data_IF_479977033470
#
_entry.id   IF_479977033470
#
_cell.length_a   1.000
_cell.length_b   1.000
_cell.length_c   1.000
_cell.angle_alpha   90.00
_cell.angle_beta   90.00
_cell.angle_gamma   90.00
#
_symmetry.space_group_name_H-M   'P 1'
#
loop_
_entity.id
_entity.type
_entity.pdbx_description
1 polymer ?
#
# COMPACT_ATOMS: atom_id res chain seq x y z
N UNK A 1 -17.55 4.91 8.81
CA UNK A 1 -16.81 5.07 9.63
C UNK A 1 -16.48 5.82 11.32
N UNK A 2 -15.64 5.13 12.02
CA UNK A 2 -15.18 6.45 13.31
C UNK A 2 -14.04 6.52 12.94
N UNK A 3 -13.66 7.54 13.24
CA UNK A 3 -12.20 8.18 13.30
C UNK A 3 -11.43 8.41 14.58
N UNK A 4 -10.37 7.55 14.68
CA UNK A 4 -9.57 7.50 15.83
C UNK A 4 -8.38 8.87 15.30
N UNK A 5 -8.55 9.39 17.33
CA UNK A 5 -7.11 10.24 16.79
C UNK A 5 -5.82 9.51 17.91
N UNK A 6 -4.94 9.37 17.06
CA UNK A 6 -3.63 9.10 17.45
C UNK A 6 -2.78 9.94 17.74
N UNK A 7 -2.60 10.68 18.87
CA UNK A 7 -1.93 11.68 18.59
C UNK A 7 -1.74 12.84 17.82
N UNK A 8 -0.41 12.78 17.03
CA UNK A 8 -0.92 13.91 15.92
C UNK A 8 -1.66 13.63 14.66
N UNK A 9 -1.54 11.71 14.44
CA UNK A 9 -2.16 11.30 13.42
C UNK A 9 -3.83 11.33 13.90
N UNK A 10 -4.30 10.80 12.06
CA UNK A 10 -5.82 10.50 12.64
C UNK A 10 -6.08 9.23 11.66
N UNK A 11 -6.80 7.89 12.27
CA UNK A 11 -7.21 6.72 11.42
C UNK A 11 -8.62 6.84 11.41
N UNK A 12 -9.11 6.00 10.32
CA UNK A 12 -10.27 5.97 9.87
C UNK A 12 -10.69 4.78 9.07
N UNK A 13 -11.84 3.31 9.82
CA UNK A 13 -11.98 2.48 9.23
C UNK A 13 -13.12 3.03 8.40
N UNK A 14 -12.89 2.97 6.83
CA UNK A 14 -14.06 3.66 6.04
C UNK A 14 -14.03 3.16 4.76
N UNK A 15 -14.35 3.74 3.00
CA UNK A 15 -14.20 3.80 2.15
C UNK A 15 -13.52 4.30 1.30
N UNK A 16 -12.06 4.24 1.16
CA UNK A 16 -11.55 5.15 0.73
C UNK A 16 -11.90 5.70 -0.82
N UNK A 17 -13.03 4.68 -1.52
CA UNK A 17 -13.64 5.29 -2.80
C UNK A 17 -14.21 6.17 -2.42
N UNK A 18 -14.93 6.87 -1.47
CA UNK A 18 -15.78 7.94 -1.15
C UNK A 18 -15.46 9.03 -0.65
N UNK A 19 -15.28 9.95 -1.05
CA UNK A 19 -14.54 11.36 -0.88
C UNK A 19 -15.44 11.79 0.75
N UNK A 20 -16.60 11.54 0.77
CA UNK A 20 -17.18 11.74 2.18
C UNK A 20 -16.26 11.22 3.09
N UNK A 21 -15.34 10.23 3.02
CA UNK A 21 -15.15 9.71 4.12
C UNK A 21 -13.90 9.99 4.61
N UNK A 22 -13.08 10.43 3.22
CA UNK A 22 -11.88 10.94 2.91
C UNK A 22 -12.01 12.02 3.68
N UNK A 23 -12.63 13.20 3.40
CA UNK A 23 -13.01 14.41 4.04
C UNK A 23 -13.31 14.34 5.13
N UNK A 24 -14.17 13.29 5.72
CA UNK A 24 -14.16 13.52 7.16
C UNK A 24 -13.24 12.64 8.29
N UNK A 25 -12.23 12.11 7.71
CA UNK A 25 -10.75 11.63 8.07
C UNK A 25 -9.96 13.05 8.03
N UNK A 26 -9.67 13.93 6.62
CA UNK A 26 -9.07 15.01 6.46
C UNK A 26 -9.32 16.35 7.44
N UNK A 27 -10.57 16.14 7.99
CA UNK A 27 -11.04 17.36 9.01
C UNK A 27 -11.07 18.52 8.47
N UNK A 28 -11.11 18.80 7.19
CA UNK A 28 -10.86 20.34 6.43
C UNK A 28 -9.54 20.74 6.53
N UNK A 29 -8.53 19.58 6.63
CA UNK A 29 -6.97 19.87 6.48
C UNK A 29 -6.89 19.51 4.87
N UNK A 30 -5.16 20.08 4.51
CA UNK A 30 -5.21 19.27 3.41
C UNK A 30 -3.92 18.32 3.44
N UNK A 31 -4.14 17.58 3.07
CA UNK A 31 -2.64 16.32 2.59
C UNK A 31 -1.17 17.11 1.69
N UNK A 32 -0.31 16.87 1.89
CA UNK A 32 1.10 17.07 1.09
C UNK A 32 1.60 16.32 0.27
N UNK A 33 1.10 14.94 0.87
CA UNK A 33 1.15 13.61 -0.30
C UNK A 33 0.43 12.17 0.06
N UNK A 34 -0.09 11.74 -0.78
CA UNK A 34 -0.88 10.40 -0.77
C UNK A 34 0.21 9.38 -0.82
N UNK A 35 -0.06 8.42 -0.39
CA UNK A 35 1.38 7.29 -0.44
C UNK A 35 -0.17 6.18 -0.16
N UNK A 36 -0.20 5.60 -1.01
CA UNK A 36 -1.45 4.43 -0.99
C UNK A 36 -0.91 3.14 -2.06
N UNK A 37 -1.49 1.48 -1.41
CA UNK A 37 -1.31 0.26 -2.24
C UNK A 37 -2.87 0.00 -2.44
N UNK A 38 -3.56 0.21 -3.29
CA UNK A 38 -5.00 0.00 -3.82
C UNK A 38 -4.96 -1.39 -4.53
N UNK A 39 -6.21 -2.23 -3.74
CA UNK A 39 -6.42 -3.57 -4.22
C UNK A 39 -6.35 -2.96 -6.13
N UNK A 40 -6.10 -4.16 -6.50
CA UNK A 40 -5.92 -4.07 -8.17
C UNK A 40 -6.44 -5.48 -8.98
N UNK A 41 -7.48 -5.99 -8.62
CA UNK A 41 -7.86 -7.32 -9.16
C UNK A 41 -6.92 -8.23 -9.41
N UNK A 42 -5.53 -8.93 -8.72
CA UNK A 42 -4.57 -9.61 -8.77
C UNK A 42 -5.14 -10.92 -7.94
N UNK A 43 -6.36 -11.21 -7.70
CA UNK A 43 -6.96 -11.75 -6.50
C UNK A 43 -5.84 -12.55 -5.58
N UNK A 44 -5.50 -12.20 -5.22
CA UNK A 44 -4.47 -12.62 -3.80
C UNK A 44 -5.45 -13.43 -3.32
N UNK A 45 -4.49 -14.57 -3.18
CA UNK A 45 -4.57 -16.00 -2.27
C UNK A 45 -4.72 -15.74 -0.83
N UNK A 46 -5.75 -15.66 -0.13
CA UNK A 46 -5.70 -15.32 0.97
C UNK A 46 -5.38 -16.56 2.37
N UNK A 47 -5.48 -17.60 1.80
CA UNK A 47 -5.26 -18.84 2.10
C UNK A 47 -4.14 -19.34 2.29
N UNK A 48 -3.42 -19.19 3.21
CA UNK A 48 -2.13 -19.86 3.68
C UNK A 48 -2.51 -20.94 4.64
N UNK A 49 -3.46 -21.79 4.89
CA UNK A 49 -3.69 -22.61 5.53
C UNK A 49 -2.53 -23.41 5.08
N UNK A 50 -2.15 -24.46 3.59
CA UNK A 50 -1.39 -25.18 2.85
C UNK A 50 0.25 -24.98 2.96
N UNK A 51 0.48 -23.04 3.57
CA UNK A 51 1.94 -23.15 3.85
C UNK A 51 2.25 -23.34 4.86
N UNK A 52 1.76 -23.89 6.08
CA UNK A 52 2.28 -24.60 7.20
C UNK A 52 3.01 -25.92 7.18
N UNK A 53 3.63 -26.12 5.83
CA UNK A 53 4.43 -27.07 5.74
C UNK A 53 5.73 -27.04 5.96
N UNK A 54 6.54 -28.14 6.54
CA UNK A 54 7.40 -28.80 7.27
C UNK A 54 8.97 -28.51 6.95
N UNK A 55 8.91 -26.69 7.65
CA UNK A 55 9.64 -25.78 7.51
C UNK A 55 10.08 -26.16 8.81
N UNK A 56 11.72 -25.59 8.44
CA UNK A 56 12.49 -26.01 10.03
C UNK A 56 12.54 -24.61 11.16
N UNK A 57 11.35 -23.68 11.10
CA UNK A 57 11.19 -23.00 11.97
C UNK A 57 9.76 -23.14 12.83
N UNK A 58 9.83 -22.79 14.05
CA UNK A 58 8.59 -22.81 14.78
C UNK A 58 7.74 -21.45 14.37
N UNK A 59 8.30 -20.72 13.52
CA UNK A 59 6.77 -19.19 13.23
C UNK A 59 6.67 -19.84 11.57
N UNK A 60 7.30 -20.93 10.90
CA UNK A 60 6.03 -21.15 9.33
C UNK A 60 5.30 -22.56 9.79
N UNK A 61 5.56 -22.98 11.65
CA UNK A 61 4.25 -23.78 11.36
C UNK A 61 2.91 -22.66 12.12
N UNK A 62 3.44 -21.87 12.08
CA UNK A 62 2.60 -20.48 12.86
C UNK A 62 1.23 -20.46 11.79
N UNK A 63 1.52 -20.45 10.42
CA UNK A 63 1.36 -19.62 9.06
C UNK A 63 0.10 -20.25 8.76
N UNK A 64 -0.49 -20.99 9.25
CA UNK A 64 -1.82 -21.90 8.36
C UNK A 64 -3.39 -21.08 8.48
N UNK A 65 -2.87 -20.14 8.37
CA UNK A 65 -4.36 -18.79 8.87
C UNK A 65 -4.99 -18.83 7.13
N UNK A 66 -6.30 -19.07 7.95
CA UNK A 66 -6.97 -18.47 6.55
C UNK A 66 -8.06 -16.99 6.72
N UNK A 67 -7.52 -16.40 5.88
CA UNK A 67 -8.23 -14.46 5.73
C UNK A 67 -9.36 -14.47 4.77
N UNK A 68 -10.37 -13.49 4.95
CA UNK A 68 -11.25 -13.24 4.08
C UNK A 68 -10.58 -12.52 2.72
N UNK A 69 -11.23 -12.72 1.98
CA UNK A 69 -10.57 -12.19 0.23
C UNK A 69 -10.38 -10.46 0.71
N UNK A 70 -9.35 -10.05 0.11
CA UNK A 70 -9.10 -8.25 0.18
C UNK A 70 -10.53 -8.04 -0.96
N UNK A 71 -11.29 -6.57 -0.30
CA UNK A 71 -12.27 -6.34 -0.69
C UNK A 71 -11.76 -5.74 -1.82
N UNK A 72 -12.51 -5.65 -3.05
CA UNK A 72 -11.90 -4.78 -4.37
C UNK A 72 -10.58 -5.62 -4.84
N UNK A 73 -10.21 -6.58 -4.55
CA UNK A 73 -9.39 -7.34 -5.40
C UNK A 73 -9.74 -8.68 -6.20
N UNK A 74 -10.70 -8.39 -6.92
CA UNK A 74 -11.55 -9.24 -7.51
C UNK A 74 -11.61 -8.73 -8.86
N UNK A 75 -12.19 -9.69 -9.99
CA UNK A 75 -12.37 -9.36 -11.32
C UNK A 75 -12.74 -8.06 -11.42
N UNK A 76 -13.72 -7.88 -11.05
CA UNK A 76 -14.24 -5.78 -11.05
C UNK A 76 -13.50 -5.32 -10.63
N UNK A 77 -12.12 -5.15 -11.29
CA UNK A 77 -11.36 -4.25 -10.15
C UNK A 77 -11.61 -2.42 -10.96
N UNK A 78 -12.55 -1.63 -10.10
CA UNK A 78 -12.88 -0.48 -9.91
C UNK A 78 -11.55 0.68 -9.72
N UNK A 79 -11.50 1.18 -10.93
CA UNK A 79 -10.17 2.40 -10.73
C UNK A 79 -10.84 3.45 -9.96
N UNK A 80 -11.87 3.55 -9.67
CA UNK A 80 -12.89 4.34 -9.04
C UNK A 80 -12.18 5.08 -7.87
N UNK A 81 -11.11 4.69 -7.06
CA UNK A 81 -10.14 5.29 -6.00
C UNK A 81 -9.13 5.89 -7.01
N UNK A 82 -8.29 5.34 -7.95
CA UNK A 82 -7.52 6.04 -8.88
C UNK A 82 -8.22 7.35 -9.28
N UNK A 83 -9.21 7.46 -9.92
CA UNK A 83 -9.73 8.51 -10.54
C UNK A 83 -10.21 9.21 -9.15
N UNK A 84 -10.60 8.98 -8.02
CA UNK A 84 -10.98 9.88 -6.72
C UNK A 84 -10.11 10.57 -6.28
N UNK A 85 -8.32 9.75 -6.68
CA UNK A 85 -7.29 10.43 -6.02
C UNK A 85 -6.55 11.16 -6.89
N UNK A 86 -6.64 11.52 -8.53
CA UNK A 86 -6.45 12.42 -9.06
C UNK A 86 -7.47 13.42 -8.79
N UNK A 87 -8.49 13.36 -8.57
CA UNK A 87 -9.73 14.48 -9.27
C UNK A 87 -9.62 15.43 -7.53
N UNK A 88 -9.11 14.56 -6.50
CA UNK A 88 -9.20 15.33 -5.45
C UNK A 88 -7.70 15.55 -4.54
N UNK A 89 -7.20 14.92 -4.84
CA UNK A 89 -5.63 15.25 -4.46
C UNK A 89 -4.96 15.82 -5.05
N UNK A 90 -5.10 16.19 -6.72
CA UNK A 90 -3.56 16.38 -7.81
C UNK A 90 -3.11 17.88 -7.27
N UNK A 91 -3.62 18.74 -6.00
CA UNK A 91 -2.93 19.50 -5.55
C UNK A 91 -1.54 19.12 -4.61
N UNK A 92 -1.72 18.25 -4.45
CA UNK A 92 -0.35 17.49 -3.57
C UNK A 92 0.81 17.44 -4.78
N UNK A 93 1.73 17.43 -4.25
CA UNK A 93 3.37 17.76 -4.62
C UNK A 93 3.52 16.18 -4.98
N UNK A 94 3.37 14.96 -4.59
CA UNK A 94 3.91 14.06 -4.54
C UNK A 94 2.43 13.04 -4.40
N UNK A 95 2.52 11.85 -5.10
CA UNK A 95 1.34 10.85 -5.00
C UNK A 95 2.23 9.22 -5.36
N UNK A 96 2.47 8.54 -4.25
CA UNK A 96 2.69 7.63 -4.65
C UNK A 96 1.72 6.19 -4.53
N UNK A 97 1.56 5.20 -5.95
CA UNK A 97 0.59 4.62 -6.47
C UNK A 97 1.68 3.36 -6.13
N UNK A 98 1.07 2.38 -5.17
CA UNK A 98 1.91 1.28 -5.24
C UNK A 98 1.45 -0.17 -6.50
N UNK A 99 1.87 -0.79 -6.75
CA UNK A 99 1.15 -2.06 -7.62
C UNK A 99 0.90 -1.30 -9.04
N UNK A 100 1.52 0.22 -9.23
CA UNK A 100 0.91 0.86 -10.28
C UNK A 100 1.06 0.39 -12.09
N UNK A 101 1.84 -0.88 -11.87
CA UNK A 101 2.08 -1.47 -13.08
C UNK A 101 0.65 -2.17 -13.49
N UNK A 102 -0.01 -2.84 -12.63
CA UNK A 102 -1.39 -3.62 -13.18
C UNK A 102 -2.72 -2.58 -13.20
N UNK A 103 -2.47 -1.31 -13.09
CA UNK A 103 -3.39 -0.49 -13.46
C UNK A 103 -2.88 1.12 -14.30
N UNK A 104 -1.77 0.89 -14.58
CA UNK A 104 -1.06 1.40 -15.34
C UNK A 104 -1.92 2.55 -16.87
N UNK A 105 -2.99 2.02 -17.36
CA UNK A 105 -3.67 2.37 -18.26
C UNK A 105 -4.70 3.59 -17.61
N UNK A 106 -4.97 3.30 -16.09
CA UNK A 106 -5.75 4.25 -15.66
C UNK A 106 -4.85 5.53 -14.95
N UNK A 107 -3.72 5.59 -14.95
CA UNK A 107 -2.84 6.37 -14.66
C UNK A 107 -3.14 7.44 -15.62
N UNK A 108 -3.74 8.85 -14.66
CA UNK A 108 -3.29 9.94 -15.57
C UNK A 108 -2.03 10.71 -15.67
N UNK A 109 -1.26 11.01 -16.69
CA UNK A 109 -0.11 10.96 -17.32
C UNK A 109 1.05 9.94 -16.62
N UNK A 110 0.62 8.87 -16.85
CA UNK A 110 1.56 8.05 -16.77
C UNK A 110 2.84 8.43 -16.80
N UNK A 111 2.77 9.48 -17.86
CA UNK A 111 4.66 9.39 -18.62
C UNK A 111 5.17 10.52 -17.94
N UNK A 112 4.76 11.30 -17.55
CA UNK A 112 4.96 12.76 -16.44
C UNK A 112 5.68 12.46 -15.56
N UNK A 113 4.89 11.35 -14.69
CA UNK A 113 5.59 11.07 -13.48
C UNK A 113 7.11 9.93 -13.56
N UNK A 114 7.13 9.41 -12.56
CA UNK A 114 8.44 8.70 -12.43
C UNK A 114 8.35 7.47 -11.44
N UNK A 115 9.01 6.55 -11.93
CA UNK A 115 9.15 5.02 -11.35
C UNK A 115 9.59 4.75 -10.42
N UNK A 116 9.34 4.01 -9.06
CA UNK A 116 10.60 3.39 -7.98
C UNK A 116 10.16 1.79 -8.06
N UNK A 117 11.25 1.50 -7.95
CA UNK A 117 11.28 0.08 -7.77
C UNK A 117 11.62 -0.71 -6.10
N UNK A 118 10.77 -1.16 -5.83
CA UNK A 118 11.24 -1.67 -4.23
C UNK A 118 11.88 -3.03 -4.76
N UNK A 119 13.25 -3.67 -4.59
CA UNK A 119 13.64 -4.77 -4.38
C UNK A 119 13.41 -5.13 -2.96
N UNK A 120 12.70 -6.10 -2.46
CA UNK A 120 12.92 -6.96 -1.31
C UNK A 120 13.79 -8.25 -1.01
N UNK A 121 14.58 -8.26 -1.72
CA UNK A 121 15.54 -9.05 -1.72
C UNK A 121 16.52 -8.12 -0.93
N UNK A 122 17.23 -9.13 -0.46
CA UNK A 122 18.60 -8.48 0.26
C UNK A 122 19.69 -9.14 -0.63
N UNK A 123 19.80 -10.72 -1.52
CA UNK A 123 20.53 -10.96 -2.17
C UNK A 123 19.84 -11.58 -3.22
N UNK A 124 20.74 -12.72 -4.24
CA UNK A 124 19.96 -13.09 -5.31
C UNK A 124 19.87 -14.56 -5.09
N UNK A 125 20.10 -14.97 -3.52
CA UNK A 125 19.55 -15.85 -2.99
C UNK A 125 17.97 -15.86 -2.84
N UNK A 126 17.38 -15.06 -2.71
CA UNK A 126 15.94 -15.02 -2.48
C UNK A 126 15.23 -14.74 -3.72
N UNK A 127 15.84 -15.28 -5.08
CA UNK A 127 14.93 -15.03 -6.06
C UNK A 127 13.97 -16.32 -6.27
N UNK A 128 14.62 -17.01 -5.30
CA UNK A 128 13.42 -18.87 -5.40
C UNK A 128 12.93 -18.73 -4.33
N UNK A 129 12.34 -17.19 -3.23
CA UNK A 129 11.63 -16.83 -2.55
C UNK A 129 9.98 -17.30 -2.93
N UNK A 130 9.13 -17.00 -2.26
CA UNK A 130 7.40 -17.65 -2.27
C UNK A 130 7.18 -16.10 -2.78
N UNK A 131 6.44 -15.45 -3.83
CA UNK A 131 5.66 -14.25 -4.36
C UNK A 131 6.99 -13.11 -5.07
N UNK A 132 6.21 -12.37 -5.46
CA UNK A 132 7.39 -11.05 -5.87
C UNK A 132 8.64 -10.88 -5.73
N UNK A 133 9.53 -10.52 -6.05
CA UNK A 133 11.11 -9.89 -5.47
C UNK A 133 10.70 -8.72 -5.51
N UNK A 134 10.19 -8.19 -6.41
CA UNK A 134 10.21 -6.58 -6.51
C UNK A 134 8.37 -5.90 -6.70
N UNK A 135 8.42 -4.98 -6.18
CA UNK A 135 7.05 -4.20 -6.71
C UNK A 135 7.36 -2.95 -7.06
N UNK A 136 6.61 -2.30 -7.82
CA UNK A 136 6.70 -1.14 -8.46
C UNK A 136 5.70 -0.29 -7.82
N UNK A 137 6.32 1.51 -7.96
CA UNK A 137 5.64 2.45 -7.28
C UNK A 137 5.74 3.52 -8.23
N UNK A 138 4.29 3.98 -9.09
CA UNK A 138 4.55 5.34 -9.44
C UNK A 138 4.14 6.60 -8.47
N UNK A 139 5.23 7.28 -8.85
CA UNK A 139 5.45 8.79 -7.91
C UNK A 139 4.84 9.85 -9.35
N UNK A 140 3.89 10.92 -8.16
CA UNK A 140 4.01 12.00 -9.44
C UNK A 140 4.81 12.75 -9.80
N UNK A 141 5.73 13.05 -9.19
CA UNK A 141 6.74 13.88 -9.18
C UNK A 141 7.62 13.09 -10.25
N UNK A 142 8.51 14.10 -11.12
CA UNK A 142 9.69 13.80 -11.78
C UNK A 142 10.41 13.51 -11.31
N UNK A 143 11.48 12.61 -11.24
CA UNK A 143 12.49 12.37 -10.56
C UNK A 143 13.48 11.40 -11.25
N UNK A 144 14.75 11.29 -10.34
CA UNK A 144 15.75 9.83 -11.08
C UNK A 144 14.88 8.61 -10.94
N UNK A 145 15.13 7.51 -11.58
CA UNK A 145 14.45 6.10 -11.72
C UNK A 145 14.85 5.77 -10.16
N UNK A 146 14.34 5.06 -9.29
CA UNK A 146 14.80 5.27 -7.68
C UNK A 146 14.73 3.51 -7.55
N UNK A 147 15.98 2.77 -7.17
CA UNK A 147 15.60 1.62 -6.65
C UNK A 147 16.20 1.89 -5.12
N UNK A 148 14.75 1.19 -4.46
CA UNK A 148 15.06 0.74 -2.95
C UNK A 148 15.07 -0.58 -2.83
N UNK A 149 16.36 -0.72 -1.96
CA UNK A 149 17.00 -2.08 -1.66
C UNK A 149 16.66 -2.10 -0.29
N UNK A 150 15.49 -2.98 -0.08
CA UNK A 150 15.40 -3.12 1.86
C UNK A 150 14.13 -4.39 1.75
N UNK A 151 14.99 -5.53 2.36
CA UNK A 151 14.35 -7.13 2.43
C UNK A 151 13.49 -6.72 3.03
N UNK A 152 12.07 -7.64 2.30
CA UNK A 152 10.96 -7.50 3.06
C UNK A 152 10.42 -8.78 2.81
N UNK A 153 9.93 -10.17 3.68
CA UNK A 153 9.31 -10.80 3.17
C UNK A 153 8.24 -11.54 4.42
N UNK A 154 7.16 -10.51 4.47
CA UNK A 154 6.29 -10.70 5.25
C UNK A 154 6.32 -10.70 6.94
N UNK A 155 6.53 -12.11 7.15
CA UNK A 155 7.12 -12.23 8.68
C UNK A 155 8.37 -12.26 9.30
N UNK A 156 9.18 -12.02 7.90
CA UNK A 156 10.74 -12.25 8.29
C UNK A 156 11.07 -10.21 8.09
N UNK A 157 10.32 -9.19 7.88
CA UNK A 157 10.66 -7.88 8.41
C UNK A 157 11.79 -7.46 9.53
N UNK A 158 12.58 -6.37 9.47
CA UNK A 158 13.34 -6.11 10.29
C UNK A 158 13.08 -5.58 11.49
N UNK A 159 11.81 -5.37 11.52
CA UNK A 159 10.78 -4.59 12.54
C UNK A 159 10.70 -5.64 13.61
N UNK A 160 11.68 -5.28 14.87
CA UNK A 160 11.17 -5.80 16.16
C UNK A 160 9.99 -6.10 16.92
N UNK A 161 9.14 -5.23 16.65
CA UNK A 161 7.91 -5.20 17.00
C UNK A 161 6.69 -5.03 15.57
N UNK A 162 6.04 -6.57 15.88
CA UNK A 162 4.88 -7.00 14.79
C UNK A 162 3.79 -6.00 14.96
N UNK A 163 3.54 -4.70 14.65
CA UNK A 163 2.24 -4.39 14.79
C UNK A 163 1.33 -5.01 13.56
N UNK A 164 0.43 -5.94 13.97
CA UNK A 164 -0.45 -6.75 13.20
C UNK A 164 -1.72 -6.04 12.96
N UNK A 165 -1.31 -5.24 11.80
CA UNK A 165 -2.43 -4.19 10.96
C UNK A 165 -2.82 -5.44 10.34
N UNK A 166 -4.02 -5.59 10.51
CA UNK A 166 -4.99 -6.69 10.11
C UNK A 166 -5.30 -6.13 8.23
N UNK A 167 -4.61 -6.87 7.38
CA UNK A 167 -4.23 -6.55 5.78
C UNK A 167 -5.92 -6.20 5.38
N UNK A 168 -7.44 -6.31 6.26
CA UNK A 168 -8.32 -6.13 5.66
C UNK A 168 -8.75 -4.62 4.68
N UNK A 169 -8.15 -3.87 5.01
CA UNK A 169 -8.23 -2.29 4.31
C UNK A 169 -7.77 -1.95 3.66
N UNK A 170 -7.47 -0.96 2.32
CA UNK A 170 -6.32 -0.34 1.54
C UNK A 170 -6.01 0.60 3.08
N UNK A 171 -4.65 0.73 2.92
CA UNK A 171 -4.40 2.13 3.40
C UNK A 171 -4.15 2.96 2.91
N UNK A 172 -4.90 3.73 3.40
CA UNK A 172 -4.96 5.74 2.61
C UNK A 172 -3.66 6.02 3.60
N UNK A 173 -2.58 6.28 3.53
CA UNK A 173 -2.17 7.01 4.70
C UNK A 173 -1.63 8.61 3.77
N UNK A 174 -2.55 9.63 4.94
CA UNK A 174 -2.31 10.93 4.65
C UNK A 174 -1.23 11.49 5.33
N UNK A 175 -0.30 11.74 4.93
CA UNK A 175 0.51 12.93 6.14
C UNK A 175 0.70 14.18 5.56
N UNK A 176 0.62 14.54 7.17
CA UNK A 176 0.23 16.00 6.96
C UNK A 176 1.73 17.08 6.96
N UNK A 177 1.63 18.36 6.46
CA UNK A 177 2.77 18.51 6.50
C UNK A 177 3.28 19.24 8.38
N UNK A 178 4.29 19.66 8.60
CA UNK A 178 4.53 20.08 9.55
C UNK A 178 4.40 21.12 9.49
N UNK A 179 3.62 22.65 9.85
CA UNK A 179 4.40 24.02 9.96
C UNK A 179 5.30 23.84 10.60
N UNK A 180 6.35 25.13 9.10
CA UNK A 180 7.33 25.63 10.48
C UNK A 180 7.35 25.98 11.61
N UNK A 181 8.19 25.90 12.60
CA UNK A 181 8.36 26.11 14.07
C UNK A 181 9.07 27.54 13.37
N UNK A 182 7.99 28.88 13.95
CA UNK A 182 8.39 29.91 14.09
C UNK A 182 9.46 30.04 15.36
#
# INVERSE_FOLDING_TARGET
>A
GEVYQLGRHRLMCGDATKIEDVEKLMDGRKADMVFTDPPYGMYLDTDYSDMGGKGSSDLAKKSGNKYDAVIGDNDDFDPALINTIFANFDYCKEIFLWGADYYSENLQDKNKGSWVVWDKRGDESADKMFGSTFELCWSKARHKRMLARVKWAGIFGMEKEKLQISQRFPIFCLLESQEPKD
#
